data_IF_294695023688
#
_entry.id   IF_294695023688
#
_cell.length_a   1.000
_cell.length_b   1.000
_cell.length_c   1.000
_cell.angle_alpha   90.00
_cell.angle_beta   90.00
_cell.angle_gamma   90.00
#
_symmetry.space_group_name_H-M   'P 1'
#
loop_
_entity.id
_entity.type
_entity.pdbx_description
1 polymer ?
#
# COMPACT_ATOMS: atom_id res chain seq x y z
N UNK A 1 -30.41 -57.52 30.45
CA UNK A 1 -29.68 -57.65 28.82
C UNK A 1 -28.30 -57.30 29.51
N UNK A 2 -27.31 -58.27 29.56
CA UNK A 2 -25.87 -58.63 29.82
C UNK A 2 -25.67 -58.28 28.20
N UNK A 3 -24.39 -57.70 28.18
CA UNK A 3 -23.29 -57.49 27.30
C UNK A 3 -22.05 -57.38 27.50
N UNK A 4 -20.81 -57.31 28.21
CA UNK A 4 -19.49 -57.98 27.57
C UNK A 4 -18.85 -57.31 26.92
N UNK A 5 -17.91 -56.60 27.46
CA UNK A 5 -16.31 -56.60 26.61
C UNK A 5 -16.19 -57.25 25.91
N UNK A 6 -14.88 -57.34 25.17
CA UNK A 6 -13.93 -57.58 25.20
C UNK A 6 -12.37 -56.42 24.00
N UNK A 7 -11.36 -56.11 24.43
CA UNK A 7 -10.54 -55.82 23.97
C UNK A 7 -9.85 -57.02 22.89
N UNK A 8 -8.74 -55.89 22.22
CA UNK A 8 -7.47 -56.30 21.44
C UNK A 8 -7.79 -56.93 19.90
N UNK A 9 -7.10 -56.58 19.05
CA UNK A 9 -6.47 -57.37 18.22
C UNK A 9 -4.94 -56.67 17.36
N UNK A 10 -3.90 -56.71 17.41
CA UNK A 10 -2.71 -56.16 16.87
C UNK A 10 -2.89 -57.38 15.09
N UNK A 11 -2.43 -55.98 14.39
CA UNK A 11 -2.11 -56.56 13.27
C UNK A 11 -0.63 -55.86 12.84
N UNK A 12 0.90 -56.40 13.22
CA UNK A 12 1.91 -56.66 12.38
C UNK A 12 1.31 -56.22 11.09
N UNK A 13 1.84 -55.54 10.10
CA UNK A 13 2.55 -55.88 8.79
C UNK A 13 3.74 -54.98 8.61
N UNK A 14 4.21 -56.07 8.10
CA UNK A 14 5.67 -55.85 7.43
C UNK A 14 5.72 -55.48 6.52
N UNK A 15 6.18 -53.97 5.95
CA UNK A 15 6.73 -53.61 4.78
C UNK A 15 8.10 -53.36 4.62
N UNK A 16 8.65 -52.97 3.25
CA UNK A 16 10.10 -53.41 3.11
C UNK A 16 10.96 -52.37 3.79
N UNK A 17 12.52 -52.75 3.60
CA UNK A 17 13.40 -51.85 3.74
C UNK A 17 14.17 -51.25 2.38
N UNK A 18 13.11 -50.24 1.84
CA UNK A 18 13.85 -49.73 0.55
C UNK A 18 15.11 -48.78 0.97
N UNK A 19 16.12 -48.99 0.37
CA UNK A 19 17.72 -47.96 0.55
C UNK A 19 17.26 -47.31 -0.39
N UNK A 20 16.90 -46.10 -0.46
CA UNK A 20 17.05 -44.67 -0.97
C UNK A 20 18.17 -44.14 -0.56
N UNK A 21 19.27 -43.71 -1.26
CA UNK A 21 20.04 -43.09 -0.67
C UNK A 21 19.49 -41.52 -0.79
N UNK A 22 19.87 -40.97 0.56
CA UNK A 22 19.77 -39.58 0.68
C UNK A 22 20.35 -38.71 0.47
N UNK A 23 20.14 -38.25 -1.10
CA UNK A 23 20.37 -36.89 -1.37
C UNK A 23 20.45 -35.83 -0.13
N UNK A 24 21.30 -35.35 0.24
CA UNK A 24 21.10 -34.35 1.13
C UNK A 24 20.25 -33.19 0.66
N UNK A 25 19.08 -33.24 1.82
CA UNK A 25 17.93 -32.00 1.18
C UNK A 25 18.81 -30.70 1.80
N UNK A 26 19.15 -30.03 0.83
CA UNK A 26 19.70 -28.59 1.52
C UNK A 26 18.69 -27.83 2.69
N UNK A 27 18.91 -26.86 3.57
CA UNK A 27 18.25 -26.84 4.61
C UNK A 27 16.76 -26.12 4.01
N UNK A 28 16.16 -26.69 4.07
CA UNK A 28 14.43 -25.57 3.89
C UNK A 28 14.82 -24.43 4.44
N UNK A 29 14.84 -23.35 3.89
CA UNK A 29 15.18 -22.25 3.69
C UNK A 29 13.53 -21.57 4.01
N UNK A 30 13.70 -20.52 5.70
CA UNK A 30 12.89 -19.59 6.12
C UNK A 30 11.15 -19.37 4.95
N UNK A 31 10.06 -19.28 4.55
CA UNK A 31 10.00 -18.68 3.80
C UNK A 31 10.03 -17.28 3.52
N UNK A 32 11.18 -17.20 2.57
CA UNK A 32 11.34 -15.81 2.30
C UNK A 32 9.43 -14.94 1.66
N UNK A 33 9.45 -14.01 2.83
CA UNK A 33 8.32 -13.37 2.35
C UNK A 33 8.39 -12.76 0.56
N UNK A 34 7.98 -13.32 0.27
CA UNK A 34 7.58 -12.66 -1.38
C UNK A 34 7.53 -11.30 -1.58
N UNK A 35 8.42 -10.74 -1.45
CA UNK A 35 8.44 -9.03 -2.18
C UNK A 35 7.94 -9.11 -3.10
N UNK A 36 6.70 -9.42 -3.37
CA UNK A 36 6.40 -8.56 -4.70
C UNK A 36 6.21 -6.92 -5.07
N UNK A 37 6.71 -6.58 -6.33
CA UNK A 37 7.37 -5.72 -7.22
C UNK A 37 6.78 -4.66 -5.91
N UNK A 38 6.88 -3.56 -5.89
CA UNK A 38 6.56 -2.28 -5.21
C UNK A 38 5.57 -1.51 -5.61
N UNK A 39 4.01 -1.44 -5.21
CA UNK A 39 3.27 -1.36 -5.64
C UNK A 39 3.40 0.40 -5.85
N UNK A 40 3.16 0.82 -6.45
CA UNK A 40 3.80 2.38 -6.94
C UNK A 40 2.31 3.58 -6.78
N UNK A 41 2.35 4.70 -6.31
CA UNK A 41 1.23 5.59 -6.03
C UNK A 41 0.98 6.15 -7.11
N UNK A 42 -0.26 5.80 -7.67
CA UNK A 42 -0.86 6.54 -9.11
C UNK A 42 -1.07 8.29 -8.63
N UNK A 43 -1.71 8.19 -7.38
CA UNK A 43 -2.50 9.95 -6.36
C UNK A 43 -1.41 9.58 -5.33
N UNK A 44 -0.92 10.67 -4.86
CA UNK A 44 -1.27 11.33 -3.50
C UNK A 44 -1.62 12.40 -3.26
N UNK A 45 -2.54 12.65 -1.77
CA UNK A 45 -3.17 14.09 -1.02
C UNK A 45 -2.82 13.82 -0.14
N UNK A 46 -2.68 15.03 0.18
CA UNK A 46 -2.26 15.39 1.86
C UNK A 46 -3.64 16.32 2.06
N UNK A 47 -4.37 15.80 2.70
CA UNK A 47 -5.44 16.94 3.76
C UNK A 47 -5.00 17.57 4.64
N UNK A 48 -5.23 18.73 5.00
CA UNK A 48 -4.91 18.95 6.04
C UNK A 48 -5.76 19.25 7.12
N UNK A 49 -5.86 19.15 8.54
CA UNK A 49 -6.95 19.56 9.77
C UNK A 49 -6.84 18.48 10.82
N UNK A 50 -7.19 18.37 11.65
CA UNK A 50 -7.57 17.44 12.71
C UNK A 50 -8.17 15.65 12.92
N UNK A 51 -7.25 15.38 13.99
CA UNK A 51 -7.86 13.55 13.21
C UNK A 51 -8.12 13.35 15.00
N UNK A 52 -8.77 12.42 15.45
CA UNK A 52 -8.99 11.57 16.91
C UNK A 52 -8.91 10.23 16.16
N UNK A 53 -8.58 9.70 17.34
CA UNK A 53 -8.36 7.85 17.21
C UNK A 53 -8.37 7.12 18.39
N UNK A 54 -8.94 6.34 18.37
CA UNK A 54 -9.35 5.41 19.57
C UNK A 54 -8.77 4.09 18.98
N UNK A 55 -8.36 3.09 20.32
CA UNK A 55 -8.05 1.51 19.82
C UNK A 55 -8.83 1.18 21.16
N UNK A 56 -10.10 0.56 20.76
CA UNK A 56 -10.68 -0.25 21.41
C UNK A 56 -11.33 0.08 22.42
N UNK A 57 -11.52 1.46 22.33
CA UNK A 57 -12.12 2.71 23.15
C UNK A 57 -11.25 3.41 23.91
N UNK A 58 -9.98 2.94 23.74
CA UNK A 58 -8.49 4.15 24.57
C UNK A 58 -8.24 5.11 23.67
N UNK A 59 -7.98 6.65 23.57
CA UNK A 59 -7.74 7.56 23.02
C UNK A 59 -6.26 7.30 22.71
N UNK A 60 -5.81 7.40 21.37
CA UNK A 60 -4.60 7.86 21.36
C UNK A 60 -4.06 8.92 20.37
N UNK A 61 -3.17 9.50 20.53
CA UNK A 61 -2.42 10.69 19.99
C UNK A 61 -2.93 10.65 18.09
N UNK A 62 -3.36 11.61 17.55
CA UNK A 62 -3.77 11.62 16.03
C UNK A 62 -3.25 13.10 16.22
N UNK A 63 -1.91 13.25 15.52
CA UNK A 63 -0.77 14.38 15.38
C UNK A 63 -0.72 15.29 14.48
N UNK A 64 -1.47 14.89 12.98
CA UNK A 64 -1.19 14.57 11.50
C UNK A 64 -2.52 14.93 10.69
N UNK A 65 -2.71 16.22 9.50
CA UNK A 65 -3.72 15.71 8.44
C UNK A 65 -3.54 14.48 8.07
N UNK A 66 -4.50 14.33 7.22
CA UNK A 66 -4.82 13.05 6.74
C UNK A 66 -4.08 13.03 5.31
N UNK A 67 -3.30 11.42 5.21
CA UNK A 67 -2.91 11.28 3.90
C UNK A 67 -3.59 10.15 3.35
N UNK A 68 -4.27 10.49 1.56
CA UNK A 68 -4.93 9.57 1.15
C UNK A 68 -3.82 9.12 -0.67
N UNK A 69 -3.53 7.79 -0.37
CA UNK A 69 -2.92 7.14 -1.95
C UNK A 69 -4.33 6.23 -2.19
N UNK A 70 -3.94 6.70 -3.70
CA UNK A 70 -4.54 5.59 -4.58
C UNK A 70 -3.37 5.04 -5.09
N UNK A 71 -3.26 3.80 -5.03
CA UNK A 71 -2.29 3.22 -6.20
C UNK A 71 -2.38 2.52 -7.41
N UNK A 72 -1.44 1.92 -7.98
CA UNK A 72 -2.00 1.65 -9.31
C UNK A 72 -2.41 0.53 -9.30
N UNK A 73 -2.24 -0.23 -8.55
CA UNK A 73 -3.21 -1.48 -8.85
C UNK A 73 -5.08 -1.92 -8.56
N UNK A 74 -5.12 -0.16 -8.32
CA UNK A 74 -6.37 0.38 -8.05
C UNK A 74 -6.69 0.17 -6.14
N UNK A 75 -5.88 -0.48 -5.38
CA UNK A 75 -5.50 -0.18 -3.88
C UNK A 75 -5.60 1.33 -3.33
N UNK A 76 -6.24 1.55 -1.95
CA UNK A 76 -6.42 2.98 -1.69
C UNK A 76 -5.99 2.76 -0.26
N UNK A 77 -5.25 4.26 0.27
CA UNK A 77 -4.54 3.85 1.82
C UNK A 77 -5.15 5.32 2.23
N UNK A 78 -5.62 5.11 3.01
CA UNK A 78 -5.99 6.40 4.39
C UNK A 78 -4.67 6.56 5.58
N UNK A 79 -4.06 7.06 5.82
CA UNK A 79 -2.82 7.33 6.91
C UNK A 79 -3.26 8.02 7.48
N UNK A 80 -2.90 8.54 8.66
CA UNK A 80 -2.42 9.44 10.04
C UNK A 80 -0.89 9.23 10.79
N UNK A 81 -0.73 10.00 10.94
CA UNK A 81 0.44 9.94 12.08
C UNK A 81 -0.47 9.68 13.83
N UNK A 82 0.06 9.05 14.71
CA UNK A 82 -0.25 8.49 15.80
C UNK A 82 0.96 8.71 16.74
N UNK A 83 1.43 10.13 16.47
CA UNK A 83 2.59 10.34 17.34
C UNK A 83 4.17 10.26 16.75
N UNK A 84 5.00 10.68 17.56
CA UNK A 84 6.73 10.26 16.69
C UNK A 84 6.92 8.96 16.19
N UNK A 85 7.13 9.12 15.15
CA UNK A 85 7.67 7.55 14.43
C UNK A 85 6.27 6.17 14.31
N UNK A 86 5.02 6.59 14.72
CA UNK A 86 3.87 6.51 14.23
C UNK A 86 2.89 6.50 13.34
N UNK A 87 3.03 6.02 12.52
CA UNK A 87 1.69 5.60 11.06
C UNK A 87 0.68 4.64 11.52
N UNK A 88 -0.42 5.02 11.16
CA UNK A 88 -1.54 3.92 10.92
C UNK A 88 -2.50 4.26 9.61
N UNK A 89 -2.04 3.29 8.60
CA UNK A 89 -2.80 3.17 7.53
C UNK A 89 -4.13 2.13 7.73
N UNK A 90 -5.51 3.02 7.03
CA UNK A 90 -6.32 1.93 6.62
C UNK A 90 -6.46 1.26 5.06
N UNK A 91 -6.10 0.83 4.67
CA UNK A 91 -6.56 0.15 3.69
C UNK A 91 -7.44 -0.65 2.95
N UNK A 92 -8.15 -0.42 1.48
CA UNK A 92 -9.17 -0.77 0.93
C UNK A 92 -8.87 -1.46 -0.59
N UNK A 93 -8.90 -2.60 -0.92
CA UNK A 93 -8.85 -3.32 -2.29
C UNK A 93 -10.05 -2.66 -3.48
N UNK A 94 -11.07 -1.73 -2.58
CA UNK A 94 -12.20 -1.79 -3.77
C UNK A 94 -12.75 -0.46 -2.87
N UNK A 95 -12.57 0.41 -3.54
CA UNK A 95 -13.77 1.85 -2.97
C UNK A 95 -14.87 2.34 -4.08
N UNK A 96 -15.92 2.34 -3.84
CA UNK A 96 -17.06 3.14 -4.40
C UNK A 96 -17.20 4.51 -4.23
N UNK A 97 -17.53 5.03 -5.05
CA UNK A 97 -18.16 6.73 -5.28
C UNK A 97 -19.70 7.17 -5.85
N UNK A 98 -20.63 6.77 -4.94
CA UNK A 98 -22.35 6.91 -5.31
C UNK A 98 -22.41 8.38 -5.53
N UNK A 99 -21.77 9.22 -5.10
CA UNK A 99 -21.63 10.71 -5.77
C UNK A 99 -20.35 11.45 -5.15
N UNK A 100 -20.11 12.63 -6.14
CA UNK A 100 -18.84 13.12 -6.44
C UNK A 100 -18.11 13.64 -4.88
N UNK A 101 -19.10 13.84 -3.95
CA UNK A 101 -18.70 14.03 -2.53
C UNK A 101 -18.73 13.02 -2.12
N UNK A 102 -18.86 11.85 -1.93
CA UNK A 102 -19.39 10.62 -0.93
C UNK A 102 -18.68 10.04 -1.55
N UNK A 103 -17.63 9.50 -0.62
CA UNK A 103 -16.60 7.78 -1.23
C UNK A 103 -16.94 7.14 -0.03
N UNK A 104 -16.99 5.48 0.07
CA UNK A 104 -17.58 4.12 0.77
C UNK A 104 -16.14 3.94 0.49
N UNK A 105 -15.41 3.31 1.51
CA UNK A 105 -14.16 2.16 1.28
C UNK A 105 -14.39 0.93 2.06
N UNK A 106 -14.00 -0.27 1.17
CA UNK A 106 -14.11 -1.32 2.49
C UNK A 106 -13.05 -1.86 2.83
N UNK A 107 -12.42 -2.16 4.04
CA UNK A 107 -11.30 -2.30 4.57
C UNK A 107 -10.74 -3.91 4.49
N UNK A 108 -9.37 -4.08 4.00
CA UNK A 108 -9.18 -5.32 4.05
C UNK A 108 -7.76 -5.11 4.92
N UNK A 109 -7.04 -4.02 5.04
CA UNK A 109 -5.98 -4.40 5.80
C UNK A 109 -6.17 -2.58 7.17
N UNK A 110 -5.89 -2.97 8.09
CA UNK A 110 -4.63 -1.92 8.90
C UNK A 110 -3.14 -2.62 8.95
N UNK A 111 -2.39 -1.05 8.33
CA UNK A 111 -0.86 -0.89 9.08
C UNK A 111 -0.84 -0.32 9.97
N UNK A 112 0.33 -0.72 10.54
CA UNK A 112 1.13 0.04 11.94
C UNK A 112 2.42 -0.12 11.11
N UNK A 113 2.90 1.38 11.44
CA UNK A 113 4.47 1.27 11.02
C UNK A 113 5.22 2.27 12.32
N UNK A 114 5.79 1.67 13.05
CA UNK A 114 6.26 2.27 13.89
C UNK A 114 7.92 2.08 14.09
N UNK A 115 8.54 3.39 13.59
CA UNK A 115 10.32 3.50 13.80
C UNK A 115 10.74 2.71 12.22
N UNK A 116 9.73 2.95 11.22
CA UNK A 116 9.90 2.43 10.07
C UNK A 116 9.55 1.16 9.99
N UNK A 117 9.47 0.25 11.55
CA UNK A 117 9.28 -1.07 11.37
C UNK A 117 7.23 -1.25 11.15
N UNK A 118 6.95 -1.94 9.69
CA UNK A 118 5.23 -1.93 8.90
C UNK A 118 5.39 -3.06 9.86
N UNK A 119 3.86 -3.45 9.88
CA UNK A 119 3.03 -4.55 10.26
C UNK A 119 1.61 -4.35 9.57
N UNK A 120 0.98 -5.37 8.92
CA UNK A 120 -0.18 -4.98 8.64
C UNK A 120 -0.93 -6.40 9.19
N UNK A 121 -2.74 -6.00 9.49
CA UNK A 121 -3.58 -7.09 10.35
C UNK A 121 -4.56 -6.88 8.88
N UNK A 122 -5.28 -8.34 9.27
CA UNK A 122 -6.59 -8.12 8.17
C UNK A 122 -7.36 -7.82 9.44
N UNK A 123 -8.09 -6.80 8.84
CA UNK A 123 -9.86 -6.12 9.45
C UNK A 123 -10.86 -6.50 8.66
N UNK A 124 -12.15 -5.59 9.30
CA UNK A 124 -13.62 -5.43 8.93
C UNK A 124 -13.78 -4.39 8.91
N UNK A 125 -14.67 -3.62 8.16
CA UNK A 125 -15.05 -2.44 8.35
C UNK A 125 -14.83 -1.30 7.45
N UNK A 126 -15.11 -0.14 7.45
CA UNK A 126 -15.32 0.64 6.27
C UNK A 126 -14.72 2.29 6.81
N UNK A 127 -14.35 2.78 5.94
CA UNK A 127 -14.33 4.01 5.79
C UNK A 127 -15.16 4.73 4.91
N UNK A 128 -16.07 5.82 5.44
CA UNK A 128 -16.34 7.02 4.76
C UNK A 128 -15.66 8.33 4.96
N UNK A 129 -15.98 8.71 3.06
CA UNK A 129 -14.98 10.21 3.45
C UNK A 129 -15.85 11.01 2.09
N UNK A 130 -16.00 12.22 3.20
CA UNK A 130 -16.28 13.69 2.46
C UNK A 130 -15.76 14.60 2.00
N UNK A 131 -15.75 14.86 0.64
CA UNK A 131 -14.75 16.16 0.00
C UNK A 131 -16.02 16.87 -0.87
N UNK A 132 -15.55 18.33 -1.56
CA UNK A 132 -16.10 18.88 -2.22
C UNK A 132 -16.43 18.14 -3.68
N UNK A 133 -16.72 19.11 -4.41
CA UNK A 133 -17.53 17.52 -5.69
C UNK A 133 -16.43 17.68 -6.91
N UNK A 134 -15.16 18.82 -7.21
CA UNK A 134 -14.29 18.98 -7.17
C UNK A 134 -12.82 18.29 -6.95
N UNK A 135 -13.44 17.33 -5.50
CA UNK A 135 -12.27 16.46 -5.05
C UNK A 135 -11.53 17.71 -4.24
N UNK A 136 -11.50 18.92 -4.49
CA UNK A 136 -10.12 20.02 -4.12
C UNK A 136 -10.26 20.36 -2.65
N UNK A 137 -11.39 19.95 -1.64
CA UNK A 137 -11.37 19.81 -0.47
C UNK A 137 -11.81 19.03 0.46
N UNK A 138 -11.36 18.74 1.02
CA UNK A 138 -11.73 17.53 1.94
C UNK A 138 -11.94 17.87 3.21
N UNK A 139 -13.63 17.17 3.61
CA UNK A 139 -14.29 17.46 4.69
C UNK A 139 -14.24 16.91 5.87
N UNK A 140 -14.26 15.29 5.51
CA UNK A 140 -14.52 14.73 6.61
C UNK A 140 -13.77 13.02 6.31
N UNK A 141 -13.52 12.21 6.91
CA UNK A 141 -13.31 10.82 6.70
C UNK A 141 -13.34 9.94 8.27
N UNK A 142 -14.18 9.08 8.18
CA UNK A 142 -14.46 8.49 9.36
C UNK A 142 -14.14 6.94 8.93
N UNK A 143 -13.19 6.41 9.62
CA UNK A 143 -12.96 5.09 9.35
C UNK A 143 -12.88 4.10 10.91
N UNK A 144 -13.67 2.67 10.59
CA UNK A 144 -13.58 1.55 12.02
C UNK A 144 -13.16 0.57 10.99
N UNK A 145 -12.49 0.09 11.64
CA UNK A 145 -11.80 -0.90 11.39
C UNK A 145 -11.81 -2.46 12.53
N UNK A 146 -12.30 -3.24 12.40
CA UNK A 146 -12.25 -4.64 13.64
C UNK A 146 -11.45 -5.34 13.09
N UNK A 147 -10.15 -6.27 13.54
CA UNK A 147 -9.45 -7.23 13.35
C UNK A 147 -10.22 -8.60 13.71
N UNK A 148 -9.21 -9.48 13.48
CA UNK A 148 -9.57 -10.74 13.97
C UNK A 148 -9.79 -10.98 15.58
N UNK A 149 -9.36 -10.23 16.59
CA UNK A 149 -9.25 -10.71 18.05
C UNK A 149 -10.32 -9.85 18.56
N UNK A 150 -10.89 -8.90 17.63
CA UNK A 150 -12.43 -8.05 17.66
C UNK A 150 -11.76 -6.52 17.82
N UNK A 151 -10.77 -6.07 18.39
CA UNK A 151 -10.30 -5.28 18.97
C UNK A 151 -10.38 -3.89 17.99
N UNK A 152 -10.97 -3.08 17.84
CA UNK A 152 -12.14 -1.86 17.05
C UNK A 152 -10.92 -0.55 16.91
N UNK A 153 -10.24 -0.22 15.91
CA UNK A 153 -9.42 0.91 16.04
C UNK A 153 -10.60 1.94 15.23
N UNK A 154 -10.79 3.02 15.56
CA UNK A 154 -11.41 4.43 15.00
C UNK A 154 -10.74 5.27 14.50
N UNK A 155 -10.77 5.92 13.28
CA UNK A 155 -10.22 7.05 13.39
C UNK A 155 -11.49 7.83 12.44
N UNK A 156 -11.71 9.62 13.44
CA UNK A 156 -12.03 10.66 12.90
C UNK A 156 -11.58 12.10 12.60
N UNK A 157 -11.45 12.25 10.96
CA UNK A 157 -10.69 13.53 10.48
C UNK A 157 -11.67 14.42 10.26
N UNK A 158 -11.32 15.89 10.87
CA UNK A 158 -11.88 17.04 10.22
C UNK A 158 -11.21 17.80 9.67
N UNK A 159 -11.41 18.20 8.41
CA UNK A 159 -10.74 18.83 7.46
C UNK A 159 -11.02 20.89 7.67
N UNK A 160 -9.56 21.78 7.70
CA UNK A 160 -9.58 23.03 8.11
C UNK A 160 -10.13 23.67 6.86
N UNK A 161 -11.36 22.79 5.60
CA UNK A 161 -11.48 23.99 4.64
C UNK A 161 -10.63 24.44 3.31
N UNK A 162 -9.16 24.17 3.33
CA UNK A 162 -8.40 24.46 2.69
C UNK A 162 -8.11 23.49 1.85
N UNK A 163 -7.39 23.53 0.40
CA UNK A 163 -7.20 23.24 -1.06
C UNK A 163 -6.68 22.19 -0.79
N UNK A 164 -6.51 20.83 -1.58
CA UNK A 164 -5.58 20.10 -1.13
C UNK A 164 -4.91 19.90 -3.01
N UNK A 165 -3.81 19.28 -2.99
CA UNK A 165 -3.03 19.33 -3.95
C UNK A 165 -3.11 18.05 -4.57
N UNK A 166 -3.17 17.34 -5.86
CA UNK A 166 -2.96 15.70 -5.85
C UNK A 166 -1.77 15.61 -6.17
N UNK A 167 -0.91 15.26 -5.87
CA UNK A 167 0.65 14.73 -6.59
C UNK A 167 0.47 13.42 -7.34
N UNK A 168 1.13 13.18 -8.73
CA UNK A 168 1.10 12.31 -9.38
C UNK A 168 1.99 11.41 -9.98
N UNK A 169 2.96 10.76 -8.69
CA UNK A 169 4.39 10.46 -8.94
C UNK A 169 4.55 9.42 -10.18
N UNK A 170 3.84 8.63 -10.90
CA UNK A 170 3.34 7.69 -11.91
C UNK A 170 3.56 8.91 -13.38
N UNK A 171 3.33 10.36 -13.16
CA UNK A 171 3.42 10.46 -14.51
C UNK A 171 4.71 11.23 -14.63
N UNK A 172 5.32 11.56 -14.24
CA UNK A 172 6.68 12.67 -13.87
C UNK A 172 7.78 11.61 -14.21
N UNK A 173 7.26 9.91 -14.63
CA UNK A 173 9.02 9.46 -14.75
C UNK A 173 8.54 8.92 -16.32
N UNK A 174 7.60 9.19 -17.21
CA UNK A 174 7.20 9.07 -18.32
C UNK A 174 7.76 10.18 -19.00
N UNK A 175 7.90 11.55 -18.54
CA UNK A 175 8.38 12.51 -19.36
C UNK A 175 10.17 12.74 -19.64
N UNK A 176 10.85 12.39 -18.55
CA UNK A 176 12.27 12.01 -18.94
C UNK A 176 12.70 10.99 -19.55
N UNK A 177 12.03 9.90 -19.91
CA UNK A 177 12.61 8.93 -20.95
C UNK A 177 12.33 9.19 -22.18
N UNK A 178 11.91 9.99 -22.53
CA UNK A 178 11.39 10.50 -24.32
C UNK A 178 12.04 11.63 -24.72
N UNK A 179 13.18 11.96 -23.95
CA UNK A 179 14.15 12.80 -24.76
C UNK A 179 15.73 12.73 -24.37
N UNK A 180 16.47 11.37 -25.48
CA UNK A 180 17.60 10.53 -25.57
C UNK A 180 17.75 9.71 -26.25
N UNK A 181 18.04 10.58 -27.28
CA UNK A 181 18.49 10.38 -28.82
C UNK A 181 18.10 10.94 -30.20
N UNK A 182 18.71 12.04 -30.48
CA UNK A 182 18.45 12.81 -31.82
C UNK A 182 20.12 13.53 -31.89
N UNK A 183 21.24 13.04 -32.71
CA UNK A 183 22.37 13.52 -32.72
C UNK A 183 21.86 14.51 -34.01
N UNK A 184 22.09 15.83 -33.79
CA UNK A 184 22.22 17.31 -34.17
C UNK A 184 23.03 16.63 -35.07
N UNK A 185 22.35 16.39 -36.59
CA UNK A 185 23.81 16.86 -37.47
C UNK A 185 24.25 18.19 -37.85
N UNK A 186 25.71 18.62 -37.55
CA UNK A 186 26.21 19.61 -37.77
C UNK A 186 26.16 19.98 -39.14
N UNK A 187 25.84 21.26 -39.73
CA UNK A 187 26.17 21.73 -40.95
C UNK A 187 27.79 21.74 -41.64
N UNK A 188 27.13 21.60 -42.68
CA UNK A 188 28.63 21.09 -43.83
C UNK A 188 29.59 22.43 -43.77
N UNK A 189 30.87 22.01 -43.83
CA UNK A 189 31.93 22.84 -44.04
C UNK A 189 31.53 23.40 -45.21
N UNK A 190 32.04 25.19 -45.30
CA UNK A 190 32.64 25.73 -46.67
C UNK A 190 33.60 25.49 -47.28
N UNK A 191 33.70 25.00 -48.79
CA UNK A 191 34.82 25.37 -49.37
C UNK A 191 35.04 26.16 -50.63
N UNK A 192 36.01 26.90 -50.80
CA UNK A 192 36.55 27.64 -51.98
C UNK A 192 37.05 28.90 -51.23
N UNK A 193 37.73 29.37 -52.52
CA UNK A 193 39.39 29.26 -52.73
C UNK A 193 39.98 30.80 -52.73
N UNK A 194 41.61 29.92 -52.89
CA UNK A 194 43.03 30.80 -52.91
C UNK A 194 42.67 32.06 -53.76
N UNK A 195 43.25 33.23 -53.37
CA UNK A 195 43.82 34.01 -54.20
C UNK A 195 45.41 34.11 -54.56
N UNK A 196 45.59 35.08 -55.86
CA UNK A 196 46.95 35.06 -56.22
C UNK A 196 47.87 35.93 -55.64
N UNK A 197 49.18 35.65 -56.16
CA UNK A 197 49.87 36.93 -55.73
C UNK A 197 49.33 38.28 -56.96
N UNK A 198 50.00 39.26 -56.02
CA UNK A 198 50.69 40.39 -56.89
C UNK A 198 51.60 41.09 -56.37
N UNK A 199 52.60 41.05 -56.89
CA UNK A 199 53.88 42.25 -57.35
C UNK A 199 54.50 42.71 -56.06
#
# INVERSE_FOLDING_TARGET
>A
MRRTLPAMLACLALAPLASGAQTPRPPQGQPQAQQGAPVLPRVVVGAPGRCELTVSGDPRPCTSGLVYVHHTNGSVLLSVQSGPGVTLGFQAENDRQPRPEDYTMQLSRLHTSINGQTAAKQVSGSCEIHMSTDGRTWHRATCRATDRSGLVTVMNFTGDGRQVTAAQPGQQQRGQQGQGNRPSGSPPATNAPATPPKS
#
